data_IF_367406934054
#
_entry.id   IF_367406934054
#
_cell.length_a   1.000
_cell.length_b   1.000
_cell.length_c   1.000
_cell.angle_alpha   90.00
_cell.angle_beta   90.00
_cell.angle_gamma   90.00
#
_symmetry.space_group_name_H-M   'P 1'
#
loop_
_entity.id
_entity.type
_entity.pdbx_description
1 polymer ?
#
# COMPACT_ATOMS: atom_id res chain seq x y z
N UNK A 1 -10.34 -44.20 35.48
CA UNK A 1 -11.24 -42.86 36.09
C UNK A 1 -10.58 -42.39 34.36
N UNK A 2 -11.00 -41.40 33.63
CA UNK A 2 -10.95 -41.31 32.28
C UNK A 2 -9.84 -39.98 31.94
N UNK A 3 -8.89 -39.52 31.60
CA UNK A 3 -7.98 -38.10 31.35
C UNK A 3 -8.94 -37.55 30.54
N UNK A 4 -9.52 -36.65 30.88
CA UNK A 4 -10.62 -35.27 29.85
C UNK A 4 -9.59 -35.05 29.13
N UNK A 5 -9.52 -34.83 27.94
CA UNK A 5 -8.61 -33.82 27.20
C UNK A 5 -9.31 -33.17 26.54
N UNK A 6 -8.50 -31.79 27.13
CA UNK A 6 -8.84 -30.70 26.51
C UNK A 6 -8.47 -30.30 25.24
N UNK A 7 -9.98 -30.46 24.48
CA UNK A 7 -10.39 -29.74 23.23
C UNK A 7 -9.90 -28.56 22.85
N UNK A 8 -8.70 -28.45 21.88
CA UNK A 8 -8.28 -27.30 21.82
C UNK A 8 -9.21 -26.17 20.97
N UNK A 9 -10.11 -25.30 21.71
CA UNK A 9 -10.95 -24.46 21.39
C UNK A 9 -10.27 -23.61 19.72
N UNK A 10 -10.72 -24.08 18.45
CA UNK A 10 -9.95 -23.36 17.56
C UNK A 10 -11.00 -22.62 17.25
N UNK A 11 -10.31 -21.12 17.56
CA UNK A 11 -11.01 -19.80 17.37
C UNK A 11 -10.63 -19.32 16.03
N UNK A 12 -11.14 -19.58 15.14
CA UNK A 12 -11.57 -19.00 13.32
C UNK A 12 -11.78 -17.33 13.61
N UNK A 13 -10.44 -16.63 13.61
CA UNK A 13 -10.39 -15.32 13.63
C UNK A 13 -11.06 -15.09 11.91
N UNK A 14 -11.63 -14.63 11.56
CA UNK A 14 -11.68 -13.98 10.30
C UNK A 14 -10.90 -12.22 9.81
N UNK A 15 -10.22 -12.37 10.23
CA UNK A 15 -9.16 -10.76 9.50
C UNK A 15 -9.98 -10.39 8.35
N UNK A 16 -10.72 -9.47 8.10
CA UNK A 16 -10.74 -8.49 7.45
C UNK A 16 -10.19 -7.16 6.95
N UNK A 17 -9.28 -7.47 6.23
CA UNK A 17 -8.20 -6.79 5.42
C UNK A 17 -8.81 -5.38 5.31
N UNK A 18 -8.64 -4.08 5.61
CA UNK A 18 -8.93 -2.89 4.69
C UNK A 18 -8.89 -2.76 3.22
N UNK A 19 -9.78 -2.50 2.38
CA UNK A 19 -10.06 -1.89 0.95
C UNK A 19 -9.59 -0.44 1.06
N UNK A 20 -8.53 0.06 0.42
CA UNK A 20 -8.10 0.94 0.06
C UNK A 20 -8.59 1.97 -1.51
N UNK A 21 -8.64 3.26 -0.98
CA UNK A 21 -9.18 3.74 -2.50
C UNK A 21 -8.01 4.66 -3.02
N UNK A 22 -7.23 3.98 -3.21
CA UNK A 22 -5.81 5.34 -3.89
C UNK A 22 -5.88 5.50 -4.90
N UNK A 23 -5.61 7.19 -5.50
CA UNK A 23 -5.95 7.59 -6.77
C UNK A 23 -4.51 8.35 -7.35
N UNK A 24 -3.88 8.27 -8.57
CA UNK A 24 -3.24 8.81 -8.60
C UNK A 24 -3.42 10.39 -8.99
N UNK A 25 -2.87 11.54 -8.65
CA UNK A 25 -3.35 12.37 -8.75
C UNK A 25 -2.50 13.84 -9.41
N UNK A 26 -0.92 13.40 -9.22
CA UNK A 26 -0.17 14.42 -10.11
C UNK A 26 1.20 13.49 -10.64
N UNK A 27 1.89 14.21 -11.59
CA UNK A 27 3.26 13.08 -11.96
C UNK A 27 3.91 14.60 -12.81
N UNK A 28 4.93 14.74 -11.90
CA UNK A 28 6.34 15.14 -12.35
C UNK A 28 7.11 14.38 -13.44
N UNK A 29 6.98 14.29 -14.90
CA UNK A 29 7.85 13.68 -15.72
C UNK A 29 9.23 13.82 -15.63
N UNK A 30 9.59 14.89 -15.31
CA UNK A 30 11.22 15.18 -15.35
C UNK A 30 12.27 15.01 -14.10
N UNK A 31 11.45 14.73 -12.97
CA UNK A 31 11.91 14.01 -11.43
C UNK A 31 11.68 12.86 -11.71
N UNK A 32 10.64 12.29 -12.15
CA UNK A 32 9.99 10.78 -11.59
C UNK A 32 8.89 11.13 -10.42
N UNK A 33 8.39 11.98 -10.05
CA UNK A 33 7.63 12.24 -9.00
C UNK A 33 6.12 11.67 -8.99
N UNK A 34 5.72 11.11 -8.31
CA UNK A 34 4.25 10.82 -8.76
C UNK A 34 3.17 11.17 -6.98
N UNK A 35 2.21 11.92 -6.81
CA UNK A 35 1.61 11.96 -5.79
C UNK A 35 0.10 11.18 -5.86
N UNK A 36 -0.30 11.01 -5.10
CA UNK A 36 -1.56 9.93 -5.08
C UNK A 36 -2.29 10.34 -3.52
N UNK A 37 -3.59 10.46 -3.51
CA UNK A 37 -4.47 10.46 -2.48
C UNK A 37 -4.86 9.04 -2.24
N UNK A 38 -4.96 9.29 -0.98
CA UNK A 38 -5.58 7.85 -0.30
C UNK A 38 -6.10 7.67 0.84
N UNK A 39 -6.93 6.91 1.47
CA UNK A 39 -8.17 6.75 2.50
C UNK A 39 -7.42 6.59 3.54
N UNK A 40 -5.87 5.65 3.27
CA UNK A 40 -5.11 4.98 4.51
C UNK A 40 -4.58 6.31 5.81
N UNK A 41 -4.73 5.61 6.76
CA UNK A 41 -4.29 6.37 8.25
C UNK A 41 -2.54 6.84 7.39
N UNK A 42 -2.59 8.21 8.53
CA UNK A 42 -1.22 8.66 8.28
C UNK A 42 -0.27 7.64 9.09
N UNK A 43 1.45 7.76 8.42
CA UNK A 43 2.05 7.01 8.63
C UNK A 43 1.85 6.03 8.18
N UNK A 44 1.03 5.08 6.98
CA UNK A 44 1.10 4.36 6.86
C UNK A 44 2.10 4.49 5.30
N UNK A 45 2.30 3.09 4.96
CA UNK A 45 3.39 3.00 3.47
C UNK A 45 2.59 2.55 2.24
N UNK A 46 2.79 2.72 1.39
CA UNK A 46 2.25 2.05 0.23
C UNK A 46 3.59 1.34 -0.76
N UNK A 47 2.82 0.08 -1.43
CA UNK A 47 3.84 -0.50 -2.17
C UNK A 47 3.49 0.03 -3.46
N UNK A 48 4.35 0.48 -4.72
CA UNK A 48 3.63 1.09 -5.86
C UNK A 48 4.34 0.62 -7.05
N UNK A 49 4.06 -0.57 -7.30
CA UNK A 49 4.87 -0.89 -8.91
C UNK A 49 5.03 0.34 -9.69
N UNK A 50 5.86 0.69 -10.58
CA UNK A 50 6.10 1.57 -11.52
C UNK A 50 6.94 0.98 -12.56
N UNK A 51 6.76 0.87 -13.58
CA UNK A 51 7.17 0.31 -14.92
C UNK A 51 8.15 -1.14 -14.36
N UNK A 52 7.46 -1.82 -13.50
CA UNK A 52 7.79 -3.08 -13.12
C UNK A 52 8.70 -3.11 -11.93
N UNK A 53 9.19 -1.48 -11.52
CA UNK A 53 9.81 -1.83 -10.12
C UNK A 53 9.43 -1.52 -8.91
N UNK A 54 9.52 -2.01 -7.86
CA UNK A 54 8.55 -1.81 -6.69
C UNK A 54 9.48 -0.48 -5.67
N UNK A 55 8.84 0.58 -5.54
CA UNK A 55 9.05 1.31 -4.53
C UNK A 55 8.29 1.35 -3.42
N UNK A 56 8.86 2.25 -2.50
CA UNK A 56 8.03 2.38 -0.90
C UNK A 56 7.42 3.50 -1.43
N UNK A 57 6.68 4.38 -0.78
CA UNK A 57 6.27 5.45 -0.44
C UNK A 57 6.67 6.17 0.75
N UNK A 58 6.69 7.65 0.87
CA UNK A 58 6.60 8.18 1.74
C UNK A 58 5.85 7.84 3.05
N UNK A 59 5.91 7.89 4.27
CA UNK A 59 4.44 7.69 5.12
C UNK A 59 2.86 8.47 4.86
N UNK A 60 2.12 8.14 4.47
CA UNK A 60 1.08 9.08 4.21
C UNK A 60 0.91 9.85 5.15
N UNK A 61 0.98 11.28 4.89
CA UNK A 61 0.30 12.24 6.12
C UNK A 61 -0.64 13.11 5.08
N UNK A 62 -1.77 13.62 6.07
CA UNK A 62 -2.92 14.53 5.15
C UNK A 62 -3.57 13.89 4.30
N UNK A 63 -4.06 12.69 4.34
CA UNK A 63 -4.42 11.93 2.74
C UNK A 63 -3.84 11.90 2.05
N UNK A 64 -2.59 11.34 1.36
CA UNK A 64 -1.64 11.70 0.37
C UNK A 64 -0.29 10.59 0.63
N UNK A 65 0.21 10.85 -0.14
CA UNK A 65 1.82 9.61 -0.10
C UNK A 65 2.23 9.84 -1.43
N UNK A 66 3.66 10.05 -1.77
CA UNK A 66 4.61 10.49 -2.79
C UNK A 66 5.58 9.17 -2.99
N UNK A 67 5.48 9.08 -4.52
CA UNK A 67 6.80 8.44 -5.06
C UNK A 67 7.75 9.39 -6.04
N UNK A 68 9.10 9.02 -5.29
CA UNK A 68 9.87 9.40 -6.17
C UNK A 68 11.44 8.74 -6.99
N UNK A 69 11.23 8.13 -8.21
CA UNK A 69 11.69 6.95 -8.88
C UNK A 69 13.30 8.01 -9.17
N UNK A 70 13.59 9.22 -8.95
CA UNK A 70 14.89 9.68 -9.04
C UNK A 70 15.14 9.57 -10.55
N UNK A 71 14.24 9.14 -11.71
CA UNK A 71 14.36 8.73 -12.91
C UNK A 71 13.59 9.77 -13.64
N UNK A 72 13.50 10.31 -15.33
CA UNK A 72 12.55 10.84 -15.91
C UNK A 72 11.54 9.64 -16.61
N UNK A 73 10.27 10.09 -16.19
CA UNK A 73 9.17 9.02 -16.57
C UNK A 73 8.53 9.45 -17.90
N UNK A 74 8.63 9.40 -19.02
CA UNK A 74 8.83 9.92 -20.13
C UNK A 74 7.20 8.73 -20.91
N UNK A 75 7.33 8.14 -20.46
CA UNK A 75 6.09 6.98 -19.84
C UNK A 75 6.42 6.34 -18.61
N UNK A 76 4.61 6.06 -18.29
CA UNK A 76 5.00 5.14 -17.04
C UNK A 76 3.42 4.35 -17.02
N UNK A 77 4.08 2.81 -16.35
CA UNK A 77 3.00 2.14 -16.02
C UNK A 77 2.98 2.21 -14.57
N UNK A 78 1.68 2.15 -14.06
CA UNK A 78 1.73 1.99 -12.09
C UNK A 78 0.50 0.98 -11.53
N UNK A 79 1.09 0.16 -10.73
CA UNK A 79 0.10 -0.39 -10.04
C UNK A 79 0.44 -0.68 -8.50
N UNK A 80 -1.00 -0.64 -7.94
CA UNK A 80 -0.90 -0.44 -6.23
C UNK A 80 -1.77 -1.66 -6.34
N UNK A 81 -0.95 -2.11 -4.91
CA UNK A 81 -1.59 -3.60 -4.40
C UNK A 81 -2.10 -3.04 -3.04
N UNK A 82 -3.65 -3.57 -2.79
CA UNK A 82 -4.27 -3.19 -1.64
C UNK A 82 -5.10 -4.84 -1.22
#
# INVERSE_FOLDING_TARGET
MAKKQDTPELTTRTAIEPIYADFLTSVDHGNGTLIFSTDRADGDTVNVVINGETYVSEPVADGQFWIVTGKPLPQFSVRISN
#
